data_IF_035434141512
#
_entry.id   IF_035434141512
#
_cell.length_a   1.000
_cell.length_b   1.000
_cell.length_c   1.000
_cell.angle_alpha   90.00
_cell.angle_beta   90.00
_cell.angle_gamma   90.00
#
_symmetry.space_group_name_H-M   'P 1'
#
loop_
_entity.id
_entity.type
_entity.pdbx_description
1 polymer ?
#
# COMPACT_ATOMS: atom_id res chain seq x y z
N UNK A 1 -43.85 18.78 -52.83
CA UNK A 1 -43.27 18.11 -52.61
C UNK A 1 -41.78 18.15 -53.32
N UNK A 2 -40.31 18.74 -52.27
CA UNK A 2 -38.75 19.37 -53.08
C UNK A 2 -38.72 20.18 -54.13
N UNK A 3 -38.14 21.27 -53.42
CA UNK A 3 -37.70 22.26 -54.08
C UNK A 3 -36.56 22.70 -54.79
N UNK A 4 -36.35 24.18 -55.69
CA UNK A 4 -35.56 24.90 -56.18
C UNK A 4 -33.84 24.72 -55.06
N UNK A 5 -33.31 24.07 -56.26
CA UNK A 5 -31.81 24.66 -56.19
C UNK A 5 -31.42 25.69 -57.26
N UNK A 6 -30.66 26.90 -56.53
CA UNK A 6 -30.25 27.91 -57.16
C UNK A 6 -29.17 28.57 -56.55
N UNK A 7 -27.95 28.28 -57.38
CA UNK A 7 -26.48 28.64 -57.79
C UNK A 7 -26.76 30.36 -57.30
N UNK A 8 -25.72 30.74 -55.78
CA UNK A 8 -25.50 32.27 -55.94
C UNK A 8 -23.99 31.72 -55.35
N UNK A 9 -23.10 32.36 -55.49
CA UNK A 9 -21.50 32.72 -55.39
C UNK A 9 -22.12 34.08 -54.42
N UNK A 10 -21.07 34.53 -53.20
CA UNK A 10 -21.13 35.61 -52.71
C UNK A 10 -19.73 35.84 -52.08
N UNK A 11 -18.76 36.64 -52.82
CA UNK A 11 -17.51 36.65 -52.20
C UNK A 11 -17.73 37.13 -50.73
N UNK A 12 -16.83 37.46 -49.57
CA UNK A 12 -16.66 37.49 -48.40
C UNK A 12 -15.05 38.54 -49.02
N UNK A 13 -14.89 40.11 -48.97
CA UNK A 13 -14.43 41.40 -48.07
C UNK A 13 -13.95 40.82 -47.34
N UNK A 14 -12.45 41.29 -47.68
CA UNK A 14 -11.26 41.50 -46.99
C UNK A 14 -11.78 42.68 -45.99
N UNK A 15 -12.02 42.86 -44.11
CA UNK A 15 -11.78 43.89 -43.41
C UNK A 15 -10.58 43.40 -42.47
N UNK A 16 -10.08 45.24 -42.90
CA UNK A 16 -9.02 45.47 -42.30
C UNK A 16 -9.19 45.58 -40.78
N UNK A 17 -8.81 45.20 -39.93
CA UNK A 17 -8.33 44.98 -38.23
C UNK A 17 -7.21 46.33 -38.19
N UNK A 18 -7.88 47.52 -37.65
CA UNK A 18 -7.07 48.78 -36.96
C UNK A 18 -6.24 47.87 -36.01
N UNK A 19 -4.94 47.73 -35.41
CA UNK A 19 -4.47 47.71 -34.23
C UNK A 19 -4.24 48.70 -33.70
N UNK A 20 -5.70 48.65 -32.65
CA UNK A 20 -5.63 49.88 -31.64
C UNK A 20 -4.09 49.43 -30.42
N UNK A 21 -3.03 50.28 -30.04
CA UNK A 21 -2.27 49.93 -29.58
C UNK A 21 -2.61 49.90 -27.61
N UNK A 22 -2.73 48.74 -27.46
CA UNK A 22 -3.48 48.02 -25.95
C UNK A 22 -2.87 49.58 -25.00
N UNK A 23 -3.90 50.15 -24.61
CA UNK A 23 -3.42 50.56 -23.28
C UNK A 23 -2.97 49.30 -22.25
N UNK A 24 -1.48 50.10 -21.96
CA UNK A 24 -1.10 48.66 -21.10
C UNK A 24 -2.02 48.69 -19.89
N UNK A 25 -3.05 48.42 -19.47
CA UNK A 25 -3.37 48.35 -18.07
C UNK A 25 -2.79 48.07 -17.30
N UNK A 26 -2.08 48.65 -16.19
CA UNK A 26 -1.67 48.51 -14.63
C UNK A 26 -2.79 47.43 -14.18
N UNK A 27 -2.41 46.07 -13.69
CA UNK A 27 -3.21 44.77 -13.32
C UNK A 27 -4.07 45.33 -11.77
N UNK A 28 -5.05 45.57 -12.13
CA UNK A 28 -5.85 45.85 -11.03
C UNK A 28 -6.34 45.18 -9.80
N UNK A 29 -5.38 45.02 -8.85
CA UNK A 29 -5.32 45.27 -7.23
C UNK A 29 -5.40 43.92 -6.87
N UNK A 30 -6.62 42.77 -7.35
CA UNK A 30 -6.81 41.37 -6.92
C UNK A 30 -5.40 40.29 -7.02
N UNK A 31 -5.03 40.44 -6.08
CA UNK A 31 -4.03 39.05 -6.12
C UNK A 31 -4.05 38.58 -4.21
N UNK A 32 -3.24 36.77 -4.50
CA UNK A 32 -3.35 36.80 -3.30
C UNK A 32 -1.80 36.96 -2.94
N UNK A 33 -1.20 37.60 -1.65
CA UNK A 33 -0.02 37.60 -1.74
C UNK A 33 1.11 36.78 -0.85
N UNK A 34 0.48 36.18 0.39
CA UNK A 34 0.71 34.98 1.37
C UNK A 34 -0.12 33.61 1.19
N UNK A 35 0.29 32.78 1.31
CA UNK A 35 -0.68 31.72 1.25
C UNK A 35 0.43 30.70 1.99
N UNK A 36 0.22 29.96 3.24
CA UNK A 36 1.39 28.99 3.78
C UNK A 36 0.55 28.43 5.21
N UNK A 37 0.78 26.96 5.25
CA UNK A 37 0.61 26.02 6.22
C UNK A 37 1.27 26.21 7.33
N UNK A 38 0.69 26.47 9.14
CA UNK A 38 1.77 26.37 9.93
C UNK A 38 1.35 25.04 10.74
N UNK A 39 2.16 24.67 10.07
CA UNK A 39 2.52 23.11 10.43
C UNK A 39 2.52 22.73 12.27
N UNK A 40 3.27 23.79 13.50
CA UNK A 40 2.93 24.13 14.75
C UNK A 40 1.63 24.06 15.28
N UNK A 41 1.34 25.14 14.55
CA UNK A 41 -0.73 25.43 14.62
C UNK A 41 -1.61 24.23 13.68
N UNK A 42 -1.29 23.78 13.05
CA UNK A 42 -2.26 22.91 11.96
C UNK A 42 -3.19 24.48 11.18
N UNK A 43 -2.77 25.03 10.64
CA UNK A 43 -3.56 26.26 10.22
C UNK A 43 -2.97 27.04 8.73
N UNK A 44 -3.99 27.17 7.98
CA UNK A 44 -3.33 27.85 7.21
C UNK A 44 -3.83 29.47 7.00
N UNK A 45 -2.94 30.00 6.81
CA UNK A 45 -2.74 31.39 6.88
C UNK A 45 -2.62 32.00 5.41
N UNK A 46 -4.04 32.93 4.96
CA UNK A 46 -3.75 33.43 3.36
C UNK A 46 -3.77 34.59 3.76
N UNK A 47 -3.82 35.72 2.56
CA UNK A 47 -3.37 36.88 2.50
C UNK A 47 -3.84 37.55 1.51
N UNK A 48 -4.26 38.43 1.12
CA UNK A 48 -4.30 39.04 -0.42
C UNK A 48 -4.53 40.28 -0.08
N UNK A 49 -4.88 41.33 -1.41
CA UNK A 49 -4.94 42.54 -1.77
C UNK A 49 -6.78 42.50 -2.85
N UNK A 50 -7.25 43.08 -2.45
CA UNK A 50 -8.51 43.31 -3.06
C UNK A 50 -9.17 44.73 -2.83
N UNK A 51 -10.92 45.10 -3.45
CA UNK A 51 -11.54 46.00 -3.36
C UNK A 51 -11.90 46.11 -2.13
N UNK A 52 -11.82 47.12 -1.58
CA UNK A 52 -13.06 47.77 -0.60
C UNK A 52 -14.45 47.41 -0.58
N UNK A 53 -15.26 46.95 0.24
CA UNK A 53 -16.41 46.87 -0.18
C UNK A 53 -16.92 45.80 -0.70
N UNK A 54 -15.78 44.79 -1.18
CA UNK A 54 -15.92 43.59 -1.87
C UNK A 54 -16.25 42.34 -0.64
N UNK A 55 -16.53 41.29 -1.03
CA UNK A 55 -16.29 39.88 -0.63
C UNK A 55 -15.32 39.13 -1.18
N UNK A 56 -14.32 38.50 -0.59
CA UNK A 56 -13.37 37.92 -0.94
C UNK A 56 -13.91 36.13 -0.16
N UNK A 57 -14.23 35.27 -1.02
CA UNK A 57 -14.27 33.91 -0.74
C UNK A 57 -13.30 33.37 -0.93
N UNK A 58 -12.55 32.39 -0.35
CA UNK A 58 -11.45 31.44 -0.14
C UNK A 58 -12.09 30.03 -0.39
N UNK A 59 -11.44 29.37 -1.23
CA UNK A 59 -11.49 28.00 -1.57
C UNK A 59 -10.33 26.70 -1.50
N UNK A 60 -10.52 25.79 -1.49
CA UNK A 60 -9.81 24.83 -1.54
C UNK A 60 -9.64 24.93 -3.04
N UNK A 61 -8.23 24.78 -3.70
CA UNK A 61 -8.71 24.92 -5.42
C UNK A 61 -8.23 23.73 -6.23
N UNK A 62 -8.15 22.27 -5.06
CA UNK A 62 -8.18 21.30 -5.51
C UNK A 62 -9.65 20.85 -5.65
N UNK A 63 -9.99 20.71 -5.16
CA UNK A 63 -11.66 20.06 -5.04
C UNK A 63 -12.78 21.60 -4.54
N UNK A 64 -12.60 22.73 -4.55
CA UNK A 64 -13.02 23.63 -4.89
C UNK A 64 -14.48 23.70 -3.56
N UNK A 65 -13.83 23.16 -2.46
CA UNK A 65 -14.63 23.66 -1.23
C UNK A 65 -14.68 24.68 -0.60
N UNK A 66 -15.47 25.73 -0.08
CA UNK A 66 -15.30 26.90 0.18
C UNK A 66 -14.33 26.54 1.55
N UNK A 67 -13.64 27.54 1.92
CA UNK A 67 -12.97 27.35 3.35
C UNK A 67 -13.76 28.44 4.33
N UNK A 68 -13.50 30.02 3.91
CA UNK A 68 -13.94 31.48 4.42
C UNK A 68 -13.99 32.23 3.58
N UNK A 69 -15.22 33.19 4.13
CA UNK A 69 -15.32 34.21 3.80
C UNK A 69 -15.43 35.33 4.13
N UNK A 70 -15.23 36.51 4.01
CA UNK A 70 -15.09 38.05 4.52
C UNK A 70 -14.97 39.29 3.57
N UNK A 71 -15.81 40.47 4.37
CA UNK A 71 -16.01 41.69 3.30
C UNK A 71 -14.79 41.79 3.68
N UNK A 72 -13.61 42.81 2.39
CA UNK A 72 -12.67 43.71 2.64
C UNK A 72 -12.96 45.24 3.34
N UNK A 73 -12.58 45.53 4.37
CA UNK A 73 -12.61 47.08 4.82
C UNK A 73 -11.58 48.03 4.18
N UNK A 74 -10.03 47.61 3.93
CA UNK A 74 -9.35 48.27 4.08
C UNK A 74 -8.47 47.72 3.08
N UNK A 75 -8.82 47.67 1.68
CA UNK A 75 -7.88 46.80 0.22
C UNK A 75 -7.28 45.77 0.75
N UNK A 76 -6.94 45.00 2.05
CA UNK A 76 -6.25 43.91 2.32
C UNK A 76 -7.22 42.93 2.65
N UNK A 77 -7.02 41.93 2.75
CA UNK A 77 -8.14 40.36 3.31
C UNK A 77 -7.26 39.50 3.80
N UNK A 78 -7.68 38.79 4.18
CA UNK A 78 -6.54 37.72 5.68
C UNK A 78 -7.54 36.53 6.46
N UNK A 79 -7.21 35.46 5.65
CA UNK A 79 -7.88 34.19 6.54
C UNK A 79 -7.27 33.36 7.33
N UNK A 80 -7.38 32.90 8.41
CA UNK A 80 -6.98 32.12 9.18
C UNK A 80 -7.82 30.70 9.44
N UNK A 81 -7.56 29.68 9.04
CA UNK A 81 -8.46 28.62 8.70
C UNK A 81 -7.41 27.31 9.64
N UNK A 82 -8.58 26.45 10.74
CA UNK A 82 -7.81 25.69 10.91
C UNK A 82 -8.32 24.22 11.49
N UNK A 83 -8.18 22.90 11.13
CA UNK A 83 -8.86 22.01 11.15
C UNK A 83 -9.46 21.54 9.42
N UNK A 84 -8.70 21.42 8.36
CA UNK A 84 -9.02 21.76 7.21
C UNK A 84 -8.52 19.97 6.92
N UNK A 85 -9.45 19.48 6.52
CA UNK A 85 -9.01 18.00 5.84
C UNK A 85 -9.89 17.50 4.85
N UNK A 86 -9.18 17.82 3.37
CA UNK A 86 -8.00 17.88 3.43
C UNK A 86 -7.56 19.57 3.35
N UNK A 87 -6.22 19.41 4.35
CA UNK A 87 -5.02 20.87 3.95
C UNK A 87 -5.27 21.01 2.51
N UNK A 88 -5.43 22.76 1.71
CA UNK A 88 -5.42 22.75 0.57
C UNK A 88 -3.85 22.48 0.02
N UNK A 89 -3.52 22.10 -1.29
CA UNK A 89 -2.20 22.17 -1.80
C UNK A 89 -2.18 23.75 -2.80
N UNK A 90 -3.35 23.92 -2.96
CA UNK A 90 -3.45 25.21 -3.51
C UNK A 90 -4.67 25.97 -3.03
N UNK A 91 -5.03 27.54 -2.72
CA UNK A 91 -6.31 28.13 -2.54
C UNK A 91 -5.98 29.01 -4.00
N UNK A 92 -7.63 28.97 -4.03
CA UNK A 92 -8.40 29.73 -4.75
C UNK A 92 -9.30 31.49 -4.22
N UNK A 93 -9.02 32.56 -4.68
CA UNK A 93 -9.65 33.38 -3.68
C UNK A 93 -10.65 33.96 -4.82
N UNK A 94 -12.08 34.53 -4.74
CA UNK A 94 -12.89 34.88 -5.72
C UNK A 94 -13.45 36.25 -5.23
N UNK A 95 -12.90 37.17 -5.62
CA UNK A 95 -13.91 38.54 -5.52
C UNK A 95 -15.30 38.73 -5.92
N UNK A 96 -16.05 39.51 -5.43
CA UNK A 96 -17.57 39.45 -5.64
C UNK A 96 -18.05 40.34 -7.05
N UNK A 97 -16.80 41.15 -7.42
CA UNK A 97 -16.93 41.68 -8.95
C UNK A 97 -16.37 40.56 -9.68
N UNK A 98 -16.24 39.12 -9.98
CA UNK A 98 -16.08 38.15 -11.16
C UNK A 98 -14.17 38.22 -10.84
N UNK A 99 -13.37 39.19 -10.16
CA UNK A 99 -12.35 38.84 -10.20
C UNK A 99 -11.59 37.55 -8.73
N UNK A 100 -11.06 36.84 -9.51
CA UNK A 100 -10.55 35.15 -8.74
C UNK A 100 -8.74 35.31 -8.92
N UNK A 101 -7.93 34.64 -7.94
CA UNK A 101 -6.44 34.62 -8.10
C UNK A 101 -6.23 33.09 -6.92
N UNK A 102 -5.01 32.53 -7.95
CA UNK A 102 -4.62 31.53 -7.14
C UNK A 102 -3.40 31.44 -6.82
N UNK A 103 -3.18 30.22 -5.73
CA UNK A 103 -1.61 30.48 -5.12
C UNK A 103 -1.40 29.25 -4.25
N UNK A 104 -0.18 28.65 -4.79
CA UNK A 104 0.24 27.49 -3.31
C UNK A 104 0.20 27.70 -2.42
N UNK A 105 0.17 26.96 -1.60
CA UNK A 105 0.52 27.06 0.08
C UNK A 105 1.62 26.68 0.17
N UNK A 106 2.45 27.42 0.94
CA UNK A 106 3.91 26.89 1.38
C UNK A 106 3.84 26.19 1.95
N UNK A 107 4.29 25.76 2.15
CA UNK A 107 4.38 24.26 3.75
C UNK A 107 3.50 23.16 3.87
N UNK A 108 2.40 23.19 2.76
CA UNK A 108 1.47 22.46 2.62
C UNK A 108 2.01 20.87 2.85
N UNK A 109 1.18 20.19 3.51
CA UNK A 109 1.70 18.95 4.02
C UNK A 109 1.57 17.78 2.56
N UNK A 110 1.77 16.89 2.46
CA UNK A 110 1.89 16.29 1.13
C UNK A 110 1.37 15.72 0.50
N UNK A 111 0.30 15.10 1.64
CA UNK A 111 -1.39 14.93 0.77
C UNK A 111 -2.09 15.72 1.24
N UNK A 112 -2.18 17.19 1.09
CA UNK A 112 -2.75 18.15 0.66
C UNK A 112 -3.97 17.74 -0.82
N UNK A 113 -4.85 18.28 -0.26
CA UNK A 113 -5.97 18.00 -1.48
C UNK A 113 -6.64 16.76 -1.46
N UNK A 114 -6.63 15.78 -0.79
CA UNK A 114 -6.92 14.26 -0.44
C UNK A 114 -7.02 13.99 -2.19
N UNK A 115 -6.30 14.33 -2.86
CA UNK A 115 -6.41 13.93 -4.79
C UNK A 115 -4.43 13.50 -4.91
N UNK A 116 -4.30 12.13 -5.08
CA UNK A 116 -5.41 11.20 -5.86
C UNK A 116 -5.81 12.19 -7.10
N UNK A 117 -4.69 12.03 -7.74
CA UNK A 117 -4.71 12.56 -9.82
C UNK A 117 -4.63 13.85 -10.45
N UNK A 118 -3.94 14.30 -10.70
CA UNK A 118 -4.29 15.22 -11.76
C UNK A 118 -3.40 16.86 -11.93
N UNK A 119 -2.79 16.92 -12.41
CA UNK A 119 -2.86 18.05 -13.60
C UNK A 119 -1.59 19.44 -12.86
N UNK A 120 -0.85 19.67 -13.03
CA UNK A 120 -0.47 21.16 -13.78
C UNK A 120 0.15 22.24 -13.04
N UNK A 121 1.19 22.33 -13.42
CA UNK A 121 2.55 23.13 -13.28
C UNK A 121 2.08 25.15 -12.52
N UNK A 122 3.38 25.74 -11.83
CA UNK A 122 5.11 25.55 -11.70
C UNK A 122 5.31 26.06 -10.98
N UNK A 123 6.87 25.50 -9.85
CA UNK A 123 6.90 26.29 -8.88
C UNK A 123 8.17 26.10 -7.89
N UNK A 124 9.08 25.36 -8.64
CA UNK A 124 10.42 25.67 -8.40
C UNK A 124 11.01 25.23 -7.06
N UNK A 125 10.34 23.79 -6.18
CA UNK A 125 11.64 22.47 -6.17
C UNK A 125 12.28 22.20 -7.51
N UNK A 126 13.83 21.94 -7.11
CA UNK A 126 14.24 21.24 -8.72
C UNK A 126 14.77 19.68 -8.34
N UNK A 127 12.99 19.26 -9.37
CA UNK A 127 12.93 18.01 -9.40
C UNK A 127 13.85 18.00 -10.99
N UNK A 128 15.15 17.43 -10.53
CA UNK A 128 16.36 17.46 -12.11
C UNK A 128 15.40 16.60 -12.95
N UNK A 129 15.34 16.84 -14.66
CA UNK A 129 14.58 16.11 -15.34
C UNK A 129 14.95 15.06 -15.44
N UNK A 130 14.81 13.87 -15.23
CA UNK A 130 14.63 12.11 -15.26
C UNK A 130 15.26 12.22 -17.04
N UNK A 131 16.93 12.03 -17.31
CA UNK A 131 16.80 12.26 -18.33
C UNK A 131 18.02 11.00 -18.52
N UNK A 132 18.35 10.36 -17.78
CA UNK A 132 19.28 9.12 -17.73
C UNK A 132 19.10 7.98 -18.20
N UNK A 133 19.46 6.82 -18.25
CA UNK A 133 19.58 5.61 -18.05
C UNK A 133 19.05 4.86 -16.93
N UNK A 134 17.87 4.16 -16.78
CA UNK A 134 17.31 3.67 -15.05
C UNK A 134 17.78 1.66 -15.64
N UNK A 135 17.49 2.08 -14.03
CA UNK A 135 17.44 0.45 -13.44
C UNK A 135 16.67 0.36 -12.36
N UNK A 136 16.11 -0.90 -12.13
CA UNK A 136 15.35 -1.23 -10.74
C UNK A 136 15.62 -2.46 -10.47
N UNK A 137 15.98 -2.73 -9.05
CA UNK A 137 16.25 -3.71 -8.18
C UNK A 137 15.16 -4.00 -7.37
N UNK A 138 14.71 -5.40 -7.77
CA UNK A 138 13.54 -5.52 -6.77
C UNK A 138 13.58 -6.80 -6.08
N UNK A 139 13.30 -7.14 -4.75
CA UNK A 139 13.64 -8.32 -3.98
C UNK A 139 12.71 -8.50 -2.89
N UNK A 140 11.83 -9.76 -2.99
CA UNK A 140 11.33 -10.06 -1.50
C UNK A 140 12.44 -10.71 -0.32
N UNK A 141 11.96 -9.97 1.21
CA UNK A 141 13.12 -10.10 2.45
C UNK A 141 12.51 -11.54 3.15
N UNK A 142 12.04 -12.34 2.63
CA UNK A 142 12.03 -13.20 3.67
C UNK A 142 11.96 -14.53 2.46
N UNK A 143 12.18 -14.35 1.68
CA UNK A 143 12.69 -15.30 0.49
C UNK A 143 11.07 -16.33 0.96
N UNK A 144 11.37 -17.84 0.33
CA UNK A 144 10.14 -19.02 0.70
C UNK A 144 9.17 -18.39 1.56
N UNK A 145 7.99 -18.03 1.26
CA UNK A 145 6.83 -17.82 2.49
C UNK A 145 6.86 -19.21 2.85
N UNK A 146 6.46 -19.89 3.94
CA UNK A 146 5.98 -21.22 4.25
C UNK A 146 4.49 -20.96 4.97
N UNK A 147 3.51 -20.95 3.87
CA UNK A 147 2.16 -21.03 4.37
C UNK A 147 1.58 -21.95 4.56
N UNK A 148 0.07 -22.23 4.82
CA UNK A 148 -0.49 -23.09 5.25
C UNK A 148 -1.68 -23.39 3.95
N UNK A 149 -2.36 -24.33 3.65
CA UNK A 149 -3.50 -24.69 3.07
C UNK A 149 -4.97 -24.48 3.84
N UNK A 150 -4.82 -24.52 4.73
CA UNK A 150 -6.11 -24.64 5.65
C UNK A 150 -5.98 -24.02 6.69
N UNK A 151 -5.73 -22.75 7.38
CA UNK A 151 -5.77 -21.54 8.24
C UNK A 151 -6.53 -21.66 9.78
N UNK A 152 -7.49 -22.97 9.61
CA UNK A 152 -8.53 -22.95 10.91
C UNK A 152 -7.97 -23.50 12.10
N UNK A 153 -6.77 -24.02 12.17
CA UNK A 153 -5.91 -24.34 13.49
C UNK A 153 -4.86 -23.37 13.60
N UNK A 154 -3.89 -23.15 13.02
CA UNK A 154 -3.10 -22.11 13.35
C UNK A 154 -2.28 -22.30 11.45
N UNK A 155 -1.72 -21.24 11.55
CA UNK A 155 -0.61 -20.62 9.74
C UNK A 155 0.63 -20.63 10.96
N UNK A 156 1.79 -21.37 9.97
CA UNK A 156 3.17 -21.12 10.74
C UNK A 156 3.78 -19.61 10.30
N UNK A 157 3.21 -19.21 8.81
CA UNK A 157 3.05 -17.68 8.91
C UNK A 157 1.89 -17.08 7.83
N UNK A 158 1.70 -15.86 7.64
CA UNK A 158 0.20 -15.78 7.40
C UNK A 158 0.65 -15.57 5.75
N UNK A 159 -0.03 -15.36 5.00
CA UNK A 159 -0.41 -15.73 3.39
C UNK A 159 -0.01 -13.87 3.05
N UNK A 160 0.91 -13.55 3.28
CA UNK A 160 1.19 -12.43 2.66
C UNK A 160 3.22 -12.46 2.46
N UNK A 161 3.46 -11.47 1.38
CA UNK A 161 4.79 -11.39 1.39
C UNK A 161 4.98 -9.47 0.90
N UNK A 162 6.39 -9.20 1.35
CA UNK A 162 7.21 -7.79 1.31
C UNK A 162 7.85 -7.81 0.25
N UNK A 163 7.27 -6.93 -0.90
CA UNK A 163 8.19 -6.32 -1.96
C UNK A 163 8.64 -4.83 -1.74
N UNK A 164 10.14 -5.03 -1.62
CA UNK A 164 11.39 -4.16 -1.97
C UNK A 164 12.07 -3.45 -2.84
N UNK A 165 11.86 -2.63 -3.38
CA UNK A 165 12.73 -1.86 -4.40
C UNK A 165 13.51 -1.07 -4.06
N UNK A 166 14.82 -0.55 -5.33
CA UNK A 166 15.35 0.06 -5.17
C UNK A 166 15.20 1.11 -6.80
N UNK A 167 15.19 2.09 -6.82
CA UNK A 167 15.77 2.63 -8.10
C UNK A 167 16.92 3.31 -8.59
N UNK A 168 17.41 3.12 -9.47
CA UNK A 168 19.19 3.45 -9.58
C UNK A 168 18.66 4.42 -10.97
N UNK A 169 19.32 5.52 -11.15
CA UNK A 169 19.57 6.87 -12.20
C UNK A 169 21.33 5.72 -12.53
N UNK A 170 21.11 5.03 -13.71
CA UNK A 170 22.53 4.96 -13.86
C UNK A 170 23.89 6.15 -14.28
N UNK A 171 24.74 5.97 -13.69
CA UNK A 171 25.72 7.42 -14.10
C UNK A 171 27.66 6.61 -13.75
N UNK A 172 28.79 7.56 -13.79
CA UNK A 172 29.31 7.24 -12.98
C UNK A 172 29.77 6.81 -11.43
N UNK A 173 28.72 7.70 -10.88
CA UNK A 173 28.19 7.38 -9.65
C UNK A 173 26.66 6.91 -9.67
N UNK A 174 26.10 6.20 -9.52
CA UNK A 174 24.54 5.75 -9.96
C UNK A 174 23.86 6.11 -8.36
N UNK A 175 22.81 6.72 -9.29
CA UNK A 175 21.81 7.38 -7.87
C UNK A 175 20.78 6.88 -7.66
N UNK A 176 20.55 6.39 -6.08
CA UNK A 176 19.26 6.37 -5.73
C UNK A 176 18.14 6.94 -6.05
N UNK A 177 17.24 7.47 -6.74
CA UNK A 177 16.02 7.84 -6.60
C UNK A 177 15.13 7.31 -5.42
N UNK A 178 14.18 8.57 -5.19
CA UNK A 178 13.12 8.66 -4.33
C UNK A 178 12.01 9.46 -4.83
N UNK A 179 10.88 9.02 -4.29
CA UNK A 179 9.72 9.99 -4.81
C UNK A 179 9.79 11.10 -4.77
N UNK A 180 11.15 12.42 -3.57
CA UNK A 180 10.74 13.35 -4.33
C UNK A 180 12.04 14.06 -5.36
N UNK A 181 12.35 12.73 -6.25
CA UNK A 181 12.81 12.52 -7.56
C UNK A 181 11.55 12.86 -8.73
N UNK A 182 10.41 12.70 -7.95
CA UNK A 182 9.50 12.16 -9.12
C UNK A 182 9.17 10.95 -10.22
N UNK A 183 9.37 9.93 -9.07
CA UNK A 183 9.18 8.13 -9.03
C UNK A 183 8.67 7.65 -8.44
N UNK A 184 7.35 6.94 -8.88
CA UNK A 184 6.76 6.26 -8.10
C UNK A 184 7.03 4.76 -8.37
N UNK A 185 7.03 3.69 -7.86
CA UNK A 185 6.75 2.02 -7.98
C UNK A 185 5.93 1.23 -8.12
N UNK A 186 5.35 0.92 -8.53
CA UNK A 186 4.23 -0.67 -9.28
C UNK A 186 4.32 -1.94 -9.17
N UNK A 187 3.85 -2.42 -8.99
CA UNK A 187 3.62 -4.11 -9.14
C UNK A 187 2.08 -4.53 -9.84
N UNK A 188 2.59 -5.00 -10.65
CA UNK A 188 1.59 -6.31 -11.59
C UNK A 188 1.70 -7.94 -10.95
N UNK A 189 0.60 -8.81 -11.43
CA UNK A 189 1.19 -9.97 -11.42
C UNK A 189 1.59 -10.25 -13.25
N UNK A 190 2.33 -11.24 -13.86
CA UNK A 190 2.33 -11.38 -14.72
C UNK A 190 2.45 -13.08 -14.69
N UNK A 191 2.37 -13.96 -16.15
CA UNK A 191 2.39 -15.24 -16.19
C UNK A 191 3.81 -15.66 -15.82
N UNK A 192 3.86 -17.29 -14.93
CA UNK A 192 5.28 -17.63 -15.20
C UNK A 192 5.95 -17.44 -16.34
N UNK A 193 7.11 -17.08 -16.58
CA UNK A 193 8.06 -17.80 -17.69
C UNK A 193 9.08 -18.88 -17.75
N UNK A 194 8.84 -18.89 -16.22
CA UNK A 194 10.19 -19.94 -15.88
C UNK A 194 9.82 -21.95 -16.75
N UNK A 195 10.61 -21.72 -17.63
CA UNK A 195 10.44 -23.39 -18.10
C UNK A 195 11.42 -24.17 -16.72
N UNK A 196 10.77 -25.41 -16.33
CA UNK A 196 12.00 -26.37 -15.98
C UNK A 196 13.11 -26.99 -16.69
N UNK A 197 14.52 -26.99 -16.83
CA UNK A 197 15.37 -27.07 -17.77
C UNK A 197 15.46 -29.09 -17.82
N UNK A 198 14.51 -29.52 -16.71
CA UNK A 198 14.17 -30.78 -16.82
C UNK A 198 13.16 -31.42 -17.71
N UNK A 199 12.39 -30.27 -18.20
CA UNK A 199 11.19 -30.89 -18.52
C UNK A 199 10.02 -31.87 -18.75
N UNK A 200 9.09 -31.80 -18.66
CA UNK A 200 7.54 -32.24 -19.06
C UNK A 200 6.72 -33.20 -17.98
N UNK A 201 7.64 -34.00 -17.06
CA UNK A 201 6.72 -35.09 -16.48
C UNK A 201 6.67 -34.73 -14.78
N UNK A 202 7.17 -33.20 -14.56
CA UNK A 202 7.26 -32.75 -13.28
C UNK A 202 6.17 -31.96 -13.29
N UNK A 203 5.33 -31.96 -11.70
CA UNK A 203 3.99 -31.30 -11.29
C UNK A 203 4.05 -29.83 -12.01
N UNK A 204 3.04 -29.51 -12.98
CA UNK A 204 3.02 -28.44 -14.02
C UNK A 204 4.08 -26.88 -13.30
N UNK A 205 5.18 -27.14 -13.97
CA UNK A 205 5.99 -25.55 -14.08
C UNK A 205 4.79 -24.78 -14.62
N UNK A 206 4.26 -24.42 -13.70
CA UNK A 206 3.15 -23.02 -14.04
C UNK A 206 3.03 -22.17 -15.00
N UNK A 207 3.62 -22.45 -16.02
CA UNK A 207 3.95 -21.77 -17.56
C UNK A 207 2.31 -21.36 -18.09
N UNK A 208 2.41 -19.79 -18.31
CA UNK A 208 1.10 -18.89 -17.81
C UNK A 208 0.12 -19.33 -16.35
N UNK A 209 1.07 -19.40 -15.47
CA UNK A 209 0.34 -18.86 -14.47
C UNK A 209 0.43 -17.96 -14.25
N UNK A 210 -0.95 -17.04 -13.55
CA UNK A 210 -0.92 -15.75 -12.91
C UNK A 210 -1.53 -15.64 -11.61
N UNK A 211 -0.93 -15.44 -10.55
CA UNK A 211 -1.64 -15.02 -9.26
C UNK A 211 -1.83 -13.62 -9.04
N UNK A 212 -2.90 -13.04 -9.77
CA UNK A 212 -3.70 -11.51 -9.69
C UNK A 212 -4.45 -11.57 -8.32
N UNK A 213 -5.05 -12.34 -7.94
CA UNK A 213 -6.27 -12.56 -7.02
C UNK A 213 -5.99 -13.39 -5.79
N UNK A 214 -5.94 -12.74 -4.46
CA UNK A 214 -5.88 -13.63 -3.03
C UNK A 214 -7.11 -14.23 -2.93
N UNK A 215 -8.22 -14.39 -3.30
CA UNK A 215 -9.88 -14.60 -3.56
C UNK A 215 -10.01 -15.69 -4.15
N UNK A 216 -10.71 -16.62 -3.41
CA UNK A 216 -11.25 -18.29 -3.91
C UNK A 216 -12.38 -17.80 -5.07
N UNK A 217 -12.15 -18.44 -6.34
CA UNK A 217 -13.32 -18.04 -7.52
C UNK A 217 -13.83 -18.81 -7.43
N UNK A 218 -15.08 -19.25 -8.10
CA UNK A 218 -15.95 -20.29 -8.41
C UNK A 218 -15.48 -21.50 -8.74
N UNK A 219 -15.35 -22.66 -7.57
CA UNK A 219 -15.09 -23.94 -7.90
C UNK A 219 -13.18 -23.99 -7.45
N UNK A 220 -12.86 -22.83 -7.28
CA UNK A 220 -11.50 -23.13 -7.02
C UNK A 220 -11.11 -22.33 -5.67
N UNK A 221 -10.45 -23.28 -4.80
CA UNK A 221 -10.01 -23.43 -3.49
C UNK A 221 -8.68 -22.93 -3.80
N UNK A 222 -8.26 -21.60 -3.30
CA UNK A 222 -6.81 -20.89 -3.01
C UNK A 222 -6.51 -20.90 -1.63
N UNK A 223 -7.43 -20.56 -0.62
CA UNK A 223 -7.35 -20.40 0.97
C UNK A 223 -8.54 -19.88 1.89
N UNK A 224 -8.78 -20.66 2.99
CA UNK A 224 -9.68 -19.43 3.98
C UNK A 224 -8.98 -18.87 4.57
N UNK A 225 -7.80 -18.52 4.59
CA UNK A 225 -7.41 -17.29 5.54
C UNK A 225 -8.34 -15.71 5.85
N UNK A 226 -8.96 -15.93 4.70
CA UNK A 226 -9.89 -14.21 4.32
C UNK A 226 -11.29 -15.03 4.27
N UNK A 227 -11.64 -16.12 5.05
CA UNK A 227 -13.17 -16.69 5.60
C UNK A 227 -13.30 -16.71 7.23
N UNK A 228 -14.66 -15.54 7.07
CA UNK A 228 -15.27 -15.34 8.47
C UNK A 228 -15.22 -16.37 9.43
N UNK A 229 -14.26 -16.93 10.35
CA UNK A 229 -14.28 -18.11 11.33
C UNK A 229 -15.67 -17.64 12.08
N UNK A 230 -16.78 -17.45 12.16
CA UNK A 230 -17.74 -16.93 12.41
C UNK A 230 -18.33 -15.87 13.45
N UNK A 231 -17.19 -14.96 13.03
CA UNK A 231 -17.50 -13.24 13.12
C UNK A 231 -17.87 -12.61 12.05
N UNK A 232 -18.05 -11.32 12.34
CA UNK A 232 -19.08 -10.80 10.80
C UNK A 232 -18.39 -10.58 9.83
N UNK A 233 -16.76 -10.35 10.06
CA UNK A 233 -15.90 -9.86 8.72
C UNK A 233 -14.36 -10.91 9.40
N UNK A 234 -13.73 -10.94 8.27
CA UNK A 234 -12.38 -11.15 8.57
C UNK A 234 -10.89 -10.73 8.69
N UNK A 235 -9.92 -11.34 9.53
CA UNK A 235 -8.63 -10.65 9.86
C UNK A 235 -8.66 -10.32 11.29
N UNK A 236 -8.10 -8.86 11.79
CA UNK A 236 -7.45 -8.78 13.42
C UNK A 236 -8.69 -9.55 13.87
N UNK A 237 -9.42 -9.26 14.58
CA UNK A 237 -10.40 -9.70 15.42
C UNK A 237 -10.43 -11.06 15.67
N UNK A 238 -10.45 -11.91 14.10
CA UNK A 238 -10.12 -13.17 13.68
C UNK A 238 -9.03 -13.88 14.08
N UNK A 239 -8.09 -13.22 14.20
CA UNK A 239 -6.87 -13.63 14.56
C UNK A 239 -5.95 -12.88 16.10
N UNK A 240 -6.83 -12.01 16.61
CA UNK A 240 -6.29 -11.80 18.28
C UNK A 240 -6.01 -12.93 18.83
N UNK A 241 -6.37 -14.08 18.76
CA UNK A 241 -6.60 -14.92 19.84
C UNK A 241 -5.14 -15.87 19.48
N UNK A 242 -4.93 -15.68 18.28
CA UNK A 242 -3.17 -15.97 17.91
C UNK A 242 -2.29 -15.22 18.23
N UNK A 243 -2.04 -14.02 18.59
CA UNK A 243 -1.38 -13.00 19.32
C UNK A 243 -1.77 -12.14 20.90
N UNK A 244 -1.55 -13.48 21.29
CA UNK A 244 -2.32 -13.17 23.01
C UNK A 244 -1.56 -12.17 24.00
N UNK A 245 -1.83 -11.63 24.53
CA UNK A 245 -0.86 -9.83 25.07
C UNK A 245 0.09 -11.23 26.22
N UNK A 246 1.44 -11.35 26.19
CA UNK A 246 1.94 -11.12 27.61
C UNK A 246 2.26 -10.01 28.47
N UNK A 247 1.84 -9.98 29.55
CA UNK A 247 1.97 -8.70 30.27
C UNK A 247 3.48 -8.97 30.82
N UNK A 248 4.13 -9.83 30.81
CA UNK A 248 5.90 -9.60 31.15
C UNK A 248 6.79 -9.90 29.79
N UNK A 249 6.32 -9.53 28.96
CA UNK A 249 6.98 -9.48 27.68
C UNK A 249 7.33 -8.00 27.66
N UNK A 250 8.31 -8.02 26.59
CA UNK A 250 9.18 -5.95 26.15
C UNK A 250 8.08 -5.29 26.32
N UNK A 251 6.85 -5.71 25.29
CA UNK A 251 5.92 -4.75 25.12
C UNK A 251 4.36 -5.11 26.31
N UNK A 252 4.59 -6.17 26.53
CA UNK A 252 3.48 -6.23 27.82
C UNK A 252 1.78 -6.26 27.35
N UNK A 253 1.72 -6.22 25.84
CA UNK A 253 0.43 -6.69 24.96
C UNK A 253 1.03 -7.49 24.14
N UNK A 254 -0.09 -7.71 23.24
CA UNK A 254 -0.37 -8.78 21.83
C UNK A 254 0.45 -7.59 20.91
N UNK A 255 0.80 -8.07 19.98
CA UNK A 255 1.20 -7.15 18.44
C UNK A 255 -0.24 -6.61 18.21
N UNK A 256 -1.06 -7.35 18.40
CA UNK A 256 -2.42 -6.87 17.43
C UNK A 256 -3.33 -5.69 18.30
N UNK A 257 -3.14 -5.97 19.41
CA UNK A 257 -3.54 -4.68 20.32
C UNK A 257 -2.96 -3.07 20.55
N UNK A 258 -1.94 -3.48 19.49
CA UNK A 258 -1.42 -1.66 19.25
C UNK A 258 -2.46 -1.25 17.90
N UNK A 259 -3.07 -1.78 17.20
CA UNK A 259 -4.12 -1.69 16.05
C UNK A 259 -5.37 -1.30 16.70
N UNK A 260 -6.16 0.18 16.11
CA UNK A 260 -7.32 1.19 16.74
C UNK A 260 -8.31 -0.37 15.65
N UNK A 261 -8.72 -1.14 14.97
CA UNK A 261 -9.50 -1.60 14.18
C UNK A 261 -10.76 -2.06 14.89
N UNK A 262 -11.94 -1.43 14.83
CA UNK A 262 -12.83 -2.24 14.92
C UNK A 262 -13.84 -2.86 13.09
N UNK A 263 -13.26 -2.59 12.35
CA UNK A 263 -13.44 -3.67 11.01
C UNK A 263 -12.51 -3.91 10.49
N UNK A 264 -12.62 -5.08 10.18
CA UNK A 264 -11.90 -6.37 9.57
C UNK A 264 -10.82 -6.07 8.00
N UNK A 265 -9.97 -5.72 7.91
CA UNK A 265 -9.22 -5.48 6.55
C UNK A 265 -7.77 -6.05 6.32
N UNK A 266 -7.83 -7.40 7.51
CA UNK A 266 -6.75 -8.41 6.90
C UNK A 266 -5.64 -8.03 8.47
N UNK A 267 -4.75 -9.24 7.75
CA UNK A 267 -3.61 -8.83 9.21
C UNK A 267 -3.03 -7.84 9.21
N UNK A 268 -2.85 -6.91 10.08
CA UNK A 268 -2.06 -5.55 9.79
C UNK A 268 -0.59 -5.95 9.88
N UNK A 269 0.42 -5.79 8.86
CA UNK A 269 1.62 -5.78 8.56
C UNK A 269 1.80 -4.18 9.17
N UNK A 270 3.01 -3.89 10.43
CA UNK A 270 3.05 -2.92 10.91
C UNK A 270 3.78 -2.06 10.43
N UNK A 271 3.85 -0.72 9.77
CA UNK A 271 5.10 0.07 9.33
C UNK A 271 5.75 -0.14 9.96
N UNK A 272 7.02 -0.62 10.14
CA UNK A 272 8.09 -0.73 10.80
C UNK A 272 8.66 0.63 10.91
N UNK A 273 8.77 1.42 9.71
CA UNK A 273 9.85 2.84 10.24
C UNK A 273 8.03 3.74 10.91
N UNK A 274 7.19 3.64 10.73
CA UNK A 274 6.22 4.42 11.47
C UNK A 274 6.05 3.87 13.26
N UNK A 275 6.96 2.36 13.47
CA UNK A 275 6.64 2.14 14.66
C UNK A 275 7.43 2.49 15.22
N UNK A 276 8.90 2.46 14.55
CA UNK A 276 10.25 2.71 15.39
C UNK A 276 10.89 4.28 15.50
N UNK A 277 10.43 4.83 14.10
CA UNK A 277 11.04 6.07 13.93
C UNK A 277 9.52 7.45 13.84
N UNK A 278 8.35 7.12 13.94
CA UNK A 278 7.13 7.92 13.79
C UNK A 278 7.06 8.18 12.26
N UNK A 279 6.01 9.43 12.03
CA UNK A 279 5.25 9.66 10.88
C UNK A 279 6.74 10.87 10.26
N UNK A 280 7.42 10.74 10.85
CA UNK A 280 8.65 11.65 10.49
C UNK A 280 9.83 10.69 9.84
N UNK A 281 9.77 9.75 10.23
CA UNK A 281 10.95 8.53 9.71
C UNK A 281 12.45 8.92 10.11
N UNK A 282 12.24 9.92 11.25
CA UNK A 282 13.93 10.47 11.40
C UNK A 282 13.93 9.44 12.70
N UNK A 283 15.16 8.40 12.91
CA UNK A 283 15.42 7.84 14.03
C UNK A 283 15.72 8.59 15.11
N UNK A 284 14.69 7.86 16.57
CA UNK A 284 14.68 8.74 17.66
C UNK A 284 13.72 10.09 17.92
N UNK A 285 12.80 10.34 16.76
CA UNK A 285 11.84 11.40 16.65
C UNK A 285 10.61 10.74 16.86
N UNK A 286 10.42 9.17 16.74
CA UNK A 286 9.19 8.43 17.37
C UNK A 286 8.52 9.34 18.66
N UNK A 287 7.17 9.68 18.53
CA UNK A 287 6.74 10.58 19.84
C UNK A 287 7.04 9.47 20.50
N UNK A 288 7.84 10.05 21.94
CA UNK A 288 7.37 8.79 22.86
C UNK A 288 6.35 8.48 23.59
N UNK A 289 6.57 7.40 23.58
CA UNK A 289 5.51 6.05 23.80
C UNK A 289 4.57 6.76 24.54
N UNK A 290 3.17 6.65 24.36
CA UNK A 290 2.34 8.07 25.45
C UNK A 290 2.58 7.93 26.26
N UNK A 291 1.67 8.25 27.64
CA UNK A 291 1.94 7.81 28.55
C UNK A 291 1.09 6.73 28.61
N UNK A 292 0.62 5.85 27.91
CA UNK A 292 0.25 4.39 27.85
C UNK A 292 1.13 3.51 27.39
N UNK A 293 2.47 4.21 27.07
CA UNK A 293 3.65 3.14 26.44
C UNK A 293 3.24 2.39 25.16
N UNK A 294 2.53 3.28 24.52
CA UNK A 294 2.29 2.24 23.33
C UNK A 294 3.03 3.30 22.12
N UNK A 295 3.21 2.70 20.94
CA UNK A 295 4.19 3.55 20.02
C UNK A 295 2.66 3.96 19.31
N UNK A 296 2.59 5.12 18.45
CA UNK A 296 1.67 5.86 17.55
C UNK A 296 0.29 6.33 18.45
N UNK A 297 0.44 6.60 19.54
CA UNK A 297 -0.69 7.10 20.29
C UNK A 297 -0.90 8.74 20.12
N UNK A 298 -0.35 9.41 19.79
CA UNK A 298 0.19 10.37 19.07
C UNK A 298 -1.06 10.76 17.79
N UNK A 299 -1.73 12.39 17.43
CA UNK A 299 -2.58 12.08 16.37
C UNK A 299 -2.79 11.41 15.20
N UNK A 300 -1.69 10.59 14.59
CA UNK A 300 -1.67 9.30 13.57
C UNK A 300 -1.31 8.13 14.41
N UNK A 301 -2.15 7.66 14.33
CA UNK A 301 -2.38 5.95 14.92
C UNK A 301 -1.82 5.02 13.69
N UNK A 302 -0.75 4.29 14.62
CA UNK A 302 -0.55 3.02 13.45
C UNK A 302 -1.62 2.71 12.73
N UNK A 303 -1.74 2.22 11.84
CA UNK A 303 -1.94 1.79 10.82
C UNK A 303 -1.74 0.20 9.92
N UNK A 304 -2.54 -0.33 10.25
CA UNK A 304 -2.19 -1.46 9.52
C UNK A 304 -2.19 -1.29 7.98
N UNK A 305 -0.30 -1.84 7.55
CA UNK A 305 -0.41 -1.22 5.70
C UNK A 305 -0.42 -2.86 4.82
N UNK A 306 -1.38 -3.16 4.25
CA UNK A 306 -1.90 -4.41 3.78
C UNK A 306 -1.92 -3.77 2.37
N UNK A 307 -0.66 -3.86 1.53
CA UNK A 307 -0.82 -3.68 0.10
C UNK A 307 -1.90 -4.83 -0.77
N UNK A 308 -2.81 -3.72 -1.64
CA UNK A 308 -3.60 -4.56 -1.85
C UNK A 308 -3.28 -5.75 -3.45
N UNK A 309 -3.43 -7.24 -3.49
CA UNK A 309 -3.70 -7.45 -4.90
C UNK A 309 -3.83 -7.03 -6.55
N UNK A 310 -3.22 -7.10 -6.94
CA UNK A 310 -3.56 -6.48 -8.61
C UNK A 310 -4.97 -6.61 -8.93
N UNK A 311 -5.90 -7.74 -8.57
CA UNK A 311 -7.37 -7.84 -8.72
C UNK A 311 -6.70 -8.75 -10.21
N UNK A 312 -9.04 -8.94 -10.66
CA UNK A 312 -8.97 -9.61 -11.77
C UNK A 312 -8.85 -8.92 -12.78
N UNK A 313 -8.76 -7.72 -12.89
CA UNK A 313 -7.79 -6.74 -14.18
C UNK A 313 -6.28 -6.58 -13.94
N UNK A 314 -5.57 -7.34 -13.22
CA UNK A 314 -4.86 -7.38 -12.98
C UNK A 314 -3.57 -6.05 -13.04
N UNK A 315 -4.73 -5.00 -12.11
CA UNK A 315 -4.34 -3.75 -12.53
C UNK A 315 -3.06 -3.15 -11.70
N UNK A 316 -1.80 -2.32 -12.24
CA UNK A 316 -0.98 -2.23 -11.18
C UNK A 316 -1.21 -1.70 -9.98
N UNK A 317 -0.60 -1.93 -9.00
CA UNK A 317 -0.45 -1.51 -7.73
C UNK A 317 0.23 -0.67 -7.21
N UNK A 318 0.39 0.48 -6.26
CA UNK A 318 1.77 1.12 -5.88
C UNK A 318 2.22 0.28 -4.96
N UNK A 319 3.62 0.56 -4.38
CA UNK A 319 4.16 0.73 -2.99
C UNK A 319 3.85 1.83 -2.62
N UNK A 320 3.39 1.53 -1.14
CA UNK A 320 2.59 1.97 -0.41
C UNK A 320 3.90 2.89 0.38
N UNK A 321 5.51 2.63 0.66
CA UNK A 321 6.05 2.80 1.66
C UNK A 321 7.18 3.43 0.55
N UNK A 322 8.14 4.39 1.45
CA UNK A 322 9.67 4.61 1.02
C UNK A 322 10.25 4.82 2.49
N UNK A 323 11.15 3.71 2.83
CA UNK A 323 11.83 3.70 3.84
C UNK A 323 13.23 4.22 3.81
N UNK A 324 13.84 5.59 4.16
CA UNK A 324 14.65 6.03 3.75
C UNK A 324 15.52 6.28 4.84
N UNK A 325 15.53 5.57 6.24
CA UNK A 325 16.59 5.03 7.26
C UNK A 325 15.79 3.36 7.91
N UNK A 326 16.77 2.94 7.76
CA UNK A 326 15.76 1.27 8.34
C UNK A 326 16.22 1.64 10.08
N UNK A 327 15.51 0.77 10.64
CA UNK A 327 15.32 0.65 12.30
C UNK A 327 15.64 -0.84 12.02
N UNK A 328 16.84 -1.33 12.24
CA UNK A 328 16.95 -2.59 12.67
C UNK A 328 17.42 -3.03 14.36
N UNK A 329 16.46 -3.98 15.09
CA UNK A 329 16.32 -3.95 16.10
C UNK A 329 17.10 -2.93 17.12
N UNK A 330 16.20 -1.93 16.87
CA UNK A 330 17.04 -0.37 18.15
C UNK A 330 16.68 -0.58 19.60
N UNK A 331 16.03 -1.19 19.80
CA UNK A 331 15.70 -1.37 21.02
C UNK A 331 16.35 -2.56 21.90
N UNK A 332 17.39 -3.36 21.01
CA UNK A 332 17.94 -4.20 21.75
C UNK A 332 19.87 -3.91 21.20
N UNK A 333 20.39 -4.19 22.45
CA UNK A 333 21.97 -3.98 22.20
C UNK A 333 22.72 -4.26 21.11
N UNK A 334 22.09 -4.92 20.25
CA UNK A 334 22.65 -5.28 18.41
C UNK A 334 22.18 -4.24 17.34
N UNK A 335 21.35 -3.79 17.96
CA UNK A 335 20.84 -2.40 17.28
C UNK A 335 20.97 -1.46 16.64
N UNK A 336 20.78 -1.09 15.32
CA UNK A 336 21.69 0.22 14.97
C UNK A 336 20.75 0.69 13.74
N UNK A 337 20.53 1.96 13.03
CA UNK A 337 20.02 2.66 12.12
C UNK A 337 20.32 2.41 10.85
N UNK A 338 20.33 1.68 9.60
CA UNK A 338 20.65 1.92 8.64
C UNK A 338 20.58 3.03 7.75
N UNK A 339 21.02 4.11 8.19
CA UNK A 339 21.27 5.69 6.83
C UNK A 339 21.32 5.23 5.58
N UNK A 340 20.45 6.32 5.02
CA UNK A 340 20.31 6.63 3.37
C UNK A 340 19.91 5.15 2.55
N UNK A 341 18.96 4.64 3.58
CA UNK A 341 18.21 2.99 2.84
C UNK A 341 17.89 2.92 2.07
N UNK A 342 16.87 3.92 1.57
CA UNK A 342 16.24 4.85 0.01
C UNK A 342 15.64 3.26 -1.01
N UNK A 343 14.57 2.88 0.00
CA UNK A 343 14.24 1.79 -0.36
C UNK A 343 12.60 1.94 -0.16
N UNK A 344 11.87 1.73 -1.57
CA UNK A 344 10.35 1.39 -1.50
C UNK A 344 10.35 -0.06 -1.39
N UNK A 345 9.14 0.38 -0.25
CA UNK A 345 8.42 -1.12 0.21
C UNK A 345 7.13 -1.24 -0.56
N UNK A 346 6.58 -2.20 -0.74
CA UNK A 346 5.16 -3.15 -0.79
C UNK A 346 4.77 -3.92 0.26
N UNK A 347 4.34 -3.66 1.68
CA UNK A 347 4.22 -4.45 2.85
C UNK A 347 2.84 -5.27 2.81
N UNK A 348 2.95 -6.41 3.59
CA UNK A 348 1.89 -7.27 3.06
C UNK A 348 0.97 -7.72 2.06
N UNK A 349 1.32 -7.90 0.99
CA UNK A 349 0.83 -8.46 -0.76
C UNK A 349 0.50 -9.73 -0.22
N UNK A 350 -1.04 -9.93 -0.05
CA UNK A 350 -1.30 -11.49 -0.17
C UNK A 350 -1.25 -12.04 -1.43
N UNK A 351 -0.67 -13.12 -0.76
CA UNK A 351 0.16 -14.04 -1.77
C UNK A 351 -0.37 -15.79 -1.25
N UNK A 352 -0.80 -16.21 -2.09
CA UNK A 352 -1.26 -17.57 -1.77
C UNK A 352 -0.30 -18.75 -3.61
N UNK A 353 -0.26 -19.94 -3.11
CA UNK A 353 0.45 -20.67 -3.54
C UNK A 353 -0.17 -21.04 -4.76
N UNK A 354 -1.33 -20.57 -4.62
CA UNK A 354 -2.28 -21.36 -6.01
C UNK A 354 -3.26 -20.22 -6.49
N UNK A 355 -2.56 -20.28 -7.93
CA UNK A 355 -2.77 -19.06 -9.07
C UNK A 355 -4.44 -19.00 -9.01
N UNK A 356 -4.92 -17.89 -10.04
CA UNK A 356 -6.40 -17.27 -10.37
C UNK A 356 -7.06 -18.62 -11.02
N UNK A 357 -6.43 -19.75 -11.43
CA UNK A 357 -6.93 -21.06 -12.24
C UNK A 357 -6.99 -21.94 -11.48
N UNK A 358 -6.21 -22.33 -10.23
CA UNK A 358 -6.24 -23.40 -9.09
C UNK A 358 -5.09 -24.15 -9.45
N UNK A 359 -4.44 -23.65 -10.28
CA UNK A 359 -3.04 -24.67 -10.56
C UNK A 359 -1.91 -23.97 -8.72
N UNK A 360 -1.19 -25.24 -8.49
CA UNK A 360 -0.05 -24.82 -7.80
C UNK A 360 0.99 -23.81 -8.63
N UNK A 361 1.34 -22.70 -7.82
CA UNK A 361 2.67 -21.92 -8.45
C UNK A 361 2.93 -20.94 -7.07
N UNK A 362 3.79 -21.88 -6.63
CA UNK A 362 5.26 -21.49 -5.47
C UNK A 362 5.74 -20.22 -5.75
N UNK A 363 5.86 -19.97 -6.82
CA UNK A 363 7.05 -19.00 -7.30
C UNK A 363 6.13 -17.83 -8.48
N UNK A 364 5.07 -17.13 -8.29
CA UNK A 364 4.20 -16.41 -8.39
C UNK A 364 5.75 -15.27 -9.19
N UNK A 365 5.28 -14.75 -9.50
CA UNK A 365 6.05 -13.35 -10.93
C UNK A 365 4.73 -12.20 -10.66
N UNK A 366 5.91 -11.27 -10.26
CA UNK A 366 5.42 -9.57 -10.21
C UNK A 366 5.85 -9.11 -11.17
N UNK A 367 6.00 -7.91 -12.09
CA UNK A 367 6.57 -7.04 -12.69
C UNK A 367 6.55 -5.89 -12.19
N UNK A 368 8.00 -5.36 -11.58
CA UNK A 368 8.20 -3.94 -10.54
C UNK A 368 8.75 -3.19 -11.66
N UNK A 369 7.72 -1.98 -11.58
CA UNK A 369 8.14 -0.96 -12.68
C UNK A 369 8.38 0.55 -11.90
N UNK A 370 9.62 0.81 -12.21
CA UNK A 370 9.74 2.56 -11.73
C UNK A 370 9.15 3.45 -12.83
N UNK A 371 8.38 4.02 -12.49
CA UNK A 371 7.55 5.09 -13.51
C UNK A 371 8.41 6.76 -13.44
N UNK A 372 8.01 7.42 -13.84
CA UNK A 372 7.98 8.62 -13.89
C UNK A 372 6.60 9.07 -13.17
N UNK A 373 6.75 9.95 -11.97
CA UNK A 373 4.95 10.40 -11.53
C UNK A 373 4.18 11.23 -12.26
N UNK A 374 5.07 12.33 -13.20
CA UNK A 374 4.40 13.57 -14.16
C UNK A 374 3.30 12.80 -15.32
N UNK A 375 4.66 11.70 -15.94
CA UNK A 375 3.94 11.37 -17.00
C UNK A 375 3.41 9.52 -17.47
N UNK A 376 3.44 9.48 -16.06
CA UNK A 376 3.07 7.56 -15.93
C UNK A 376 4.13 6.88 -16.62
N UNK A 377 5.44 7.21 -17.41
CA UNK A 377 6.40 6.72 -18.45
C UNK A 377 6.88 5.70 -17.14
N UNK A 378 7.26 4.38 -17.50
CA UNK A 378 8.18 3.57 -17.48
C UNK A 378 9.80 3.93 -17.42
N UNK A 379 10.00 3.58 -16.36
CA UNK A 379 11.71 4.54 -16.58
C UNK A 379 12.70 2.74 -16.85
N UNK A 380 11.94 2.08 -15.61
CA UNK A 380 12.64 0.63 -15.58
C UNK A 380 11.82 -0.34 -15.74
N UNK A 381 12.12 -1.74 -15.51
CA UNK A 381 11.23 -2.36 -15.20
C UNK A 381 11.74 -4.14 -14.54
N UNK A 382 11.77 -4.85 -13.75
CA UNK A 382 12.12 -5.94 -13.28
C UNK A 382 11.28 -7.09 -12.80
N UNK A 383 11.06 -8.37 -13.84
CA UNK A 383 10.08 -9.38 -12.85
C UNK A 383 11.24 -10.01 -11.46
N UNK A 384 10.09 -10.30 -10.67
CA UNK A 384 10.49 -10.88 -9.32
C UNK A 384 9.34 -11.69 -9.05
N UNK A 385 10.12 -12.69 -7.93
CA UNK A 385 9.39 -13.87 -7.42
C UNK A 385 9.02 -13.54 -6.11
N UNK A 386 7.62 -13.54 -6.31
CA UNK A 386 6.93 -13.44 -4.66
C UNK A 386 6.79 -14.72 -3.76
N UNK A 387 7.90 -15.93 -3.65
CA UNK A 387 7.81 -16.77 -3.49
C UNK A 387 7.08 -16.93 -2.17
N UNK A 388 6.06 -18.30 -2.19
CA UNK A 388 5.21 -18.53 -1.31
C UNK A 388 4.96 -20.31 -1.24
N UNK A 389 4.54 -21.25 -0.67
CA UNK A 389 4.44 -22.18 -0.62
C UNK A 389 4.43 -23.05 0.56
N UNK A 390 3.07 -24.19 0.67
CA UNK A 390 2.52 -25.10 1.44
C UNK A 390 3.12 -26.23 1.59
N UNK A 391 4.44 -26.26 0.93
CA UNK A 391 4.66 -27.40 1.17
C UNK A 391 5.92 -27.81 2.47
N UNK A 392 5.64 -26.87 3.29
CA UNK A 392 5.92 -27.22 4.86
C UNK A 392 4.71 -28.10 5.54
N UNK A 393 4.56 -29.14 4.31
CA UNK A 393 3.31 -30.42 5.30
C UNK A 393 3.72 -30.83 6.47
N UNK A 394 3.38 -30.42 7.52
CA UNK A 394 3.02 -30.81 8.91
C UNK A 394 2.40 -32.02 8.89
N UNK A 395 1.43 -32.60 8.39
CA UNK A 395 1.11 -33.87 8.44
C UNK A 395 2.11 -35.27 8.50
N UNK A 396 3.40 -35.13 7.20
CA UNK A 396 4.34 -35.67 7.14
C UNK A 396 5.37 -35.93 8.27
N UNK A 397 5.32 -35.33 9.76
CA UNK A 397 5.76 -35.43 10.63
C UNK A 397 4.55 -35.34 12.24
N UNK A 398 3.89 -34.78 11.82
CA UNK A 398 3.01 -34.54 12.87
C UNK A 398 1.65 -35.47 12.96
N UNK A 399 1.48 -36.32 11.56
CA UNK A 399 0.51 -37.37 12.00
C UNK A 399 1.18 -38.86 11.51
N UNK A 400 0.47 -39.69 12.22
CA UNK A 400 0.46 -40.82 12.32
C UNK A 400 0.37 -41.49 10.81
N UNK A 401 0.73 -42.23 10.08
CA UNK A 401 0.47 -43.11 8.66
C UNK A 401 -1.13 -43.75 8.63
N UNK A 402 -1.55 -43.85 10.01
CA UNK A 402 -2.96 -43.99 10.04
C UNK A 402 -4.09 -42.90 9.34
N UNK A 403 -3.36 -42.10 10.15
CA UNK A 403 -4.18 -40.22 9.70
C UNK A 403 -4.01 -40.13 8.62
N UNK A 404 -2.56 -40.32 7.53
CA UNK A 404 -2.50 -39.73 5.90
C UNK A 404 -2.89 -41.08 5.15
N UNK A 405 -3.07 -42.39 5.87
CA UNK A 405 -3.86 -43.16 4.89
C UNK A 405 -5.44 -42.59 4.96
N UNK A 406 -6.01 -41.38 5.57
CA UNK A 406 -7.20 -41.20 5.47
C UNK A 406 -7.76 -40.66 4.19
N UNK A 407 -6.62 -39.41 3.31
CA UNK A 407 -6.67 -39.39 2.10
C UNK A 407 -6.50 -40.78 1.28
N UNK A 408 -6.98 -40.55 0.14
CA UNK A 408 -6.41 -41.29 -1.36
C UNK A 408 -6.45 -41.16 -1.89
N UNK A 409 -5.88 -40.00 -2.27
CA UNK A 409 -5.88 -38.94 -3.30
C UNK A 409 -3.93 -39.11 -3.74
N UNK A 410 -3.53 -39.02 -2.75
CA UNK A 410 -1.96 -38.99 -2.22
C UNK A 410 -1.41 -40.17 -1.74
N UNK A 411 -0.34 -40.93 -2.13
CA UNK A 411 0.35 -41.41 -1.06
C UNK A 411 1.61 -40.93 -0.17
N UNK A 412 1.24 -40.54 1.16
CA UNK A 412 1.77 -39.72 1.69
C UNK A 412 2.62 -40.98 2.61
N UNK A 413 3.95 -40.06 2.58
CA UNK A 413 4.67 -41.07 3.70
C UNK A 413 4.80 -40.70 5.06
N UNK A 414 4.21 -41.06 6.21
CA UNK A 414 3.97 -40.15 7.61
C UNK A 414 4.52 -40.44 8.51
N UNK A 415 5.96 -40.12 8.93
CA UNK A 415 6.74 -40.84 9.83
C UNK A 415 6.27 -41.21 11.57
N UNK A 416 5.50 -39.83 12.46
CA UNK A 416 4.93 -39.56 13.27
C UNK A 416 6.09 -39.48 14.56
N UNK A 417 7.19 -38.66 13.66
CA UNK A 417 8.08 -37.97 14.89
C UNK A 417 7.88 -37.44 15.90
N UNK A 418 6.67 -36.61 15.44
CA UNK A 418 6.28 -36.08 16.81
C UNK A 418 5.11 -36.36 18.04
N UNK A 419 5.20 -37.86 17.77
CA UNK A 419 3.74 -38.63 18.91
C UNK A 419 4.73 -39.47 19.54
N UNK A 420 5.80 -38.58 20.66
CA UNK A 420 7.01 -39.90 21.04
C UNK A 420 6.46 -39.66 22.30
N UNK A 421 5.35 -39.09 23.20
CA UNK A 421 4.90 -38.88 24.47
C UNK A 421 3.60 -39.23 24.68
N UNK A 422 3.59 -40.59 25.38
CA UNK A 422 1.94 -40.82 25.72
C UNK A 422 1.30 -39.81 26.76
N UNK A 423 1.40 -38.69 26.76
CA UNK A 423 1.17 -38.26 28.05
C UNK A 423 0.43 -37.31 27.18
N UNK A 424 0.83 -36.97 25.77
CA UNK A 424 -0.58 -36.30 25.25
C UNK A 424 -1.57 -37.27 24.13
N UNK A 425 -2.94 -36.58 24.33
CA UNK A 425 -3.47 -37.13 23.50
C UNK A 425 -3.88 -36.76 22.41
N UNK A 426 -2.73 -36.95 21.06
CA UNK A 426 -3.08 -37.20 19.65
C UNK A 426 -3.63 -37.22 19.14
N UNK A 427 -4.34 -36.98 18.05
CA UNK A 427 -5.59 -37.31 17.10
C UNK A 427 -5.06 -38.17 16.08
N UNK A 428 -5.53 -39.50 16.15
CA UNK A 428 -5.09 -40.21 15.49
C UNK A 428 -5.55 -41.32 14.30
N UNK A 429 -7.09 -40.05 14.35
CA UNK A 429 -8.24 -40.14 13.24
C UNK A 429 -8.42 -39.25 12.67
N UNK A 430 -8.47 -39.18 11.45
CA UNK A 430 -8.33 -38.20 10.78
C UNK A 430 -9.61 -37.41 10.86
N UNK A 431 -10.75 -38.47 10.82
CA UNK A 431 -12.14 -38.03 10.92
C UNK A 431 -12.59 -36.96 12.35
N UNK A 432 -11.97 -37.11 13.54
CA UNK A 432 -11.69 -36.09 14.47
C UNK A 432 -11.56 -34.40 14.43
N UNK A 433 -10.51 -34.62 13.47
CA UNK A 433 -9.92 -33.63 13.15
C UNK A 433 -10.98 -32.35 12.40
N UNK A 434 -11.07 -31.32 12.06
CA UNK A 434 -12.43 -30.40 11.44
C UNK A 434 -11.59 -30.30 10.05
N UNK A 435 -12.59 -30.17 8.81
CA UNK A 435 -12.35 -29.98 7.80
C UNK A 435 -13.71 -29.98 6.47
N UNK A 436 -13.49 -29.73 5.49
CA UNK A 436 -14.58 -29.69 4.65
C UNK A 436 -14.21 -31.14 3.66
N UNK A 437 -12.77 -31.16 3.68
CA UNK A 437 -12.11 -32.47 2.93
C UNK A 437 -11.49 -33.58 3.68
N UNK A 438 -11.30 -34.07 2.97
CA UNK A 438 -10.13 -35.63 3.40
C UNK A 438 -8.82 -35.02 3.58
N UNK A 439 -8.22 -34.43 2.70
CA UNK A 439 -6.95 -33.65 2.48
C UNK A 439 -7.08 -32.64 4.21
N UNK A 440 -8.13 -31.18 4.05
CA UNK A 440 -8.16 -31.01 5.19
C UNK A 440 -8.08 -31.62 6.63
N UNK A 441 -8.90 -32.54 6.72
CA UNK A 441 -9.04 -33.16 8.10
C UNK A 441 -7.50 -33.77 8.64
N UNK A 442 -7.02 -34.31 7.34
CA UNK A 442 -5.42 -35.06 7.85
C UNK A 442 -3.97 -33.48 8.30
N UNK A 443 -4.07 -32.75 7.32
CA UNK A 443 -3.80 -31.51 7.42
C UNK A 443 -3.52 -30.71 9.24
N UNK A 444 -5.47 -30.77 9.17
CA UNK A 444 -5.77 -29.79 10.46
C UNK A 444 -5.57 -31.02 11.56
N UNK A 445 -5.65 -32.37 11.49
CA UNK A 445 -5.16 -33.12 12.87
C UNK A 445 -3.90 -33.11 13.23
N UNK A 446 -2.73 -33.15 12.10
CA UNK A 446 -0.86 -33.21 12.68
C UNK A 446 -1.03 -31.49 13.01
N UNK A 447 -1.92 -30.38 12.80
CA UNK A 447 -1.81 -29.45 13.20
C UNK A 447 -2.39 -29.49 14.99
N UNK A 448 -3.41 -30.00 14.85
CA UNK A 448 -3.67 -30.11 16.16
C UNK A 448 -2.74 -30.84 17.52
N UNK A 449 -2.30 -31.82 16.59
CA UNK A 449 -0.92 -32.32 17.16
C UNK A 449 0.29 -31.57 17.22
N UNK A 450 0.54 -30.67 16.57
CA UNK A 450 1.63 -29.74 16.72
C UNK A 450 1.47 -28.54 18.10
N UNK A 451 -0.51 -28.19 18.15
CA UNK A 451 -0.67 -27.28 19.62
C UNK A 451 -0.78 -28.24 20.67
N UNK A 452 -1.21 -29.38 20.52
CA UNK A 452 -0.99 -29.78 21.75
C UNK A 452 0.25 -30.55 22.02
N UNK A 453 1.45 -30.65 21.75
CA UNK A 453 2.84 -30.65 21.90
C UNK A 453 3.47 -29.13 22.11
N UNK A 454 2.84 -28.23 22.12
CA UNK A 454 3.42 -26.74 22.01
C UNK A 454 3.06 -26.85 23.77
N UNK A 455 1.36 -26.60 23.86
CA UNK A 455 0.67 -26.47 25.28
C UNK A 455 1.12 -27.61 26.56
N UNK A 456 2.42 -28.56 26.18
CA UNK A 456 2.65 -29.50 27.13
C UNK A 456 3.70 -28.49 28.01
N UNK A 457 4.64 -27.87 27.31
CA UNK A 457 5.63 -26.71 27.65
C UNK A 457 5.49 -26.08 28.93
#
# INVERSE_FOLDING_TARGET
MFNKKSLLSSLPTLALLLAIPGVASASDGFRIEEAKWDHERSRLIVKGKGREGRTVTLFNAGNHSEIASQRIDDDEWRFRAANLSPVPCRVRAEQSDGKSAEKSVNNAPANCDNSAGGGGTTGGGGTTPLTGNFTILAANDLGMHCADQDYRIFSILPPYNVLNAQVLEKGQAPRILSPDDGVTVTYSAIESNIQDPDGAELPPIATDSVTATSQNAPGIFKSNFWEPAGYDANGFLTYAPLYPSNPTGPLGYGVLELFPFVADLGLPAPNLVLLYFGPDGIPGTADDFGPDGLPGTGDEPLTAHQTAMPGSANAPQHFGGYVRDLPFFVDLPIGYTVENFKRFTAEGIPILPVDDQGRENPYPLMRVEARNESTNAVLAQVDVVLPVASEADCQQCHASQAVCDFTSQYTLVCDDIANSDPSIDFIEDAADAPGETPEQQVLNAAKINILRLHDKK
#
